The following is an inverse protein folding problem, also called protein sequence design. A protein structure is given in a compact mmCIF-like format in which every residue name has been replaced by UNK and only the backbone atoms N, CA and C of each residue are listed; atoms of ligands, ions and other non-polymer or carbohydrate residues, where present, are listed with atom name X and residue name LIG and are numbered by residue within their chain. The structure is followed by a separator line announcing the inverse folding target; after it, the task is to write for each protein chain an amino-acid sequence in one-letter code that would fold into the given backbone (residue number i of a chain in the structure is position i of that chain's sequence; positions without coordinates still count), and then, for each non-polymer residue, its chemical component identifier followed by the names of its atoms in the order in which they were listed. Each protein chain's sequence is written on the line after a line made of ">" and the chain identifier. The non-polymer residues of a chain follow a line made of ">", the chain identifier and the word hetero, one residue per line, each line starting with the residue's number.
data_IF_175106851260
#
_entry.id   IF_175106851260
#
_cell.length_a   1.000
_cell.length_b   1.000
_cell.length_c   1.000
_cell.angle_alpha   90.00
_cell.angle_beta   90.00
_cell.angle_gamma   90.00
#
_symmetry.space_group_name_H-M   'P 1'
#
loop_
_entity.id
_entity.type
_entity.pdbx_description
1 polymer ?
#
# COMPACT_ATOMS: atom_id res chain seq x y z
N UNK A 1 7.65 -50.54 -22.05
CA UNK A 1 8.61 -49.60 -21.85
C UNK A 1 9.96 -49.80 -21.03
N UNK A 2 10.72 -49.56 -21.12
CA UNK A 2 12.16 -49.76 -20.13
C UNK A 2 12.29 -48.46 -20.08
N UNK A 3 12.07 -47.11 -20.36
CA UNK A 3 12.43 -45.67 -19.85
C UNK A 3 13.92 -45.54 -20.43
N UNK A 4 14.56 -46.45 -21.49
CA UNK A 4 15.84 -46.20 -21.87
C UNK A 4 15.80 -45.22 -22.97
N UNK A 5 15.13 -45.22 -23.88
CA UNK A 5 14.82 -44.28 -24.90
C UNK A 5 14.09 -42.97 -24.77
N UNK A 6 13.78 -42.16 -25.90
CA UNK A 6 13.28 -40.98 -25.74
C UNK A 6 11.89 -41.31 -26.20
N UNK A 7 11.49 -42.25 -27.29
CA UNK A 7 10.80 -43.02 -27.75
C UNK A 7 9.71 -44.08 -26.34
N UNK A 8 10.61 -44.67 -25.74
CA UNK A 8 9.87 -45.26 -24.53
C UNK A 8 9.17 -43.95 -23.58
N UNK A 9 10.06 -43.42 -23.19
CA UNK A 9 9.62 -42.22 -22.19
C UNK A 9 8.31 -41.85 -22.89
N UNK A 10 8.10 -41.44 -24.17
CA UNK A 10 6.78 -41.05 -24.49
C UNK A 10 5.81 -41.73 -25.04
N UNK A 11 5.88 -43.09 -25.31
CA UNK A 11 5.44 -44.20 -24.75
C UNK A 11 4.73 -44.94 -23.69
N UNK A 12 5.57 -44.12 -22.26
CA UNK A 12 5.08 -44.46 -20.92
C UNK A 12 4.15 -43.32 -21.20
N UNK A 13 4.41 -42.01 -21.19
CA UNK A 13 3.59 -40.90 -21.02
C UNK A 13 2.52 -41.04 -21.73
N UNK A 14 2.10 -41.90 -23.37
CA UNK A 14 0.83 -41.88 -23.49
C UNK A 14 -0.02 -42.81 -22.78
N UNK A 15 0.51 -43.61 -22.49
CA UNK A 15 0.20 -44.85 -21.63
C UNK A 15 -0.91 -44.50 -20.63
N UNK A 16 0.11 -43.75 -19.53
CA UNK A 16 -0.49 -42.88 -18.23
C UNK A 16 -1.49 -41.85 -18.86
N UNK A 17 -1.55 -40.66 -20.13
CA UNK A 17 -2.54 -40.43 -20.41
C UNK A 17 -4.02 -40.83 -21.06
N UNK A 18 -4.05 -42.04 -21.55
CA UNK A 18 -4.80 -42.50 -21.97
C UNK A 18 -5.35 -43.59 -20.55
N UNK A 19 -5.15 -44.01 -19.49
CA UNK A 19 -5.37 -44.65 -17.89
C UNK A 19 -6.18 -43.29 -17.56
N UNK A 20 -5.47 -42.53 -17.11
CA UNK A 20 -5.42 -41.47 -16.26
C UNK A 20 -7.19 -40.70 -16.57
N UNK A 21 -7.95 -40.70 -15.95
CA UNK A 21 -9.08 -39.93 -15.99
C UNK A 21 -9.27 -38.70 -15.54
N UNK A 22 -10.76 -37.80 -15.85
CA UNK A 22 -10.72 -36.43 -15.29
C UNK A 22 -10.97 -36.42 -14.00
N UNK A 23 -10.51 -35.89 -13.21
CA UNK A 23 -10.27 -35.63 -11.30
C UNK A 23 -9.68 -36.92 -10.79
N UNK A 24 -9.30 -37.79 -11.10
CA UNK A 24 -8.69 -39.03 -10.56
C UNK A 24 -7.74 -38.46 -9.27
N UNK A 25 -8.08 -39.26 -8.73
CA UNK A 25 -7.19 -38.86 -7.07
C UNK A 25 -6.06 -40.32 -7.07
N UNK A 26 -4.77 -39.47 -7.53
CA UNK A 26 -3.66 -40.66 -8.03
C UNK A 26 -2.92 -40.28 -6.66
N UNK A 27 -2.11 -41.73 -6.23
CA UNK A 27 -1.13 -41.83 -5.44
C UNK A 27 0.01 -41.95 -6.34
N UNK A 28 1.38 -41.86 -6.49
CA UNK A 28 2.86 -42.39 -7.05
C UNK A 28 3.61 -43.06 -6.15
N UNK A 29 4.45 -44.44 -6.36
CA UNK A 29 4.90 -45.14 -5.63
C UNK A 29 6.72 -45.09 -6.82
N UNK A 30 7.40 -44.51 -5.98
CA UNK A 30 8.39 -44.25 -6.82
C UNK A 30 9.69 -45.01 -6.55
N UNK A 31 9.25 -45.94 -5.37
CA UNK A 31 9.83 -46.83 -4.74
C UNK A 31 11.51 -47.66 -5.78
N UNK A 32 10.60 -48.22 -7.18
CA UNK A 32 11.50 -48.74 -7.93
C UNK A 32 11.50 -47.55 -9.34
N UNK A 33 11.48 -46.19 -9.14
CA UNK A 33 12.03 -45.63 -10.30
C UNK A 33 13.29 -45.09 -10.24
N UNK A 34 13.79 -45.60 -11.38
CA UNK A 34 15.39 -45.40 -12.00
C UNK A 34 15.74 -44.24 -13.13
N UNK A 35 16.69 -43.25 -12.78
CA UNK A 35 17.05 -42.70 -13.62
C UNK A 35 16.26 -41.53 -14.05
N UNK A 36 15.74 -41.57 -15.35
CA UNK A 36 15.27 -40.34 -16.26
C UNK A 36 13.57 -40.68 -15.36
N UNK A 37 12.73 -41.79 -14.73
CA UNK A 37 11.88 -41.90 -14.30
C UNK A 37 11.27 -40.51 -13.32
N UNK A 38 11.96 -40.73 -12.24
CA UNK A 38 11.65 -39.30 -11.19
C UNK A 38 11.23 -37.92 -12.15
N UNK A 39 11.66 -37.82 -12.90
CA UNK A 39 11.94 -36.35 -13.56
C UNK A 39 11.14 -36.76 -14.43
N UNK A 40 10.69 -37.79 -15.36
CA UNK A 40 9.66 -38.10 -16.30
C UNK A 40 7.96 -37.91 -15.25
N UNK A 41 8.11 -38.58 -14.02
CA UNK A 41 7.09 -38.44 -13.32
C UNK A 41 6.64 -36.89 -12.87
N UNK A 42 7.38 -35.95 -12.29
CA UNK A 42 6.96 -34.85 -12.12
C UNK A 42 6.57 -33.98 -13.31
N UNK A 43 7.20 -34.31 -14.56
CA UNK A 43 6.58 -33.64 -15.63
C UNK A 43 4.84 -34.30 -15.58
N UNK A 44 4.89 -35.31 -15.67
CA UNK A 44 3.68 -35.80 -16.13
C UNK A 44 2.54 -35.43 -14.98
N UNK A 45 2.70 -35.76 -13.51
CA UNK A 45 1.84 -35.28 -12.62
C UNK A 45 1.51 -33.68 -12.75
N UNK A 46 2.74 -32.91 -13.33
CA UNK A 46 2.34 -31.27 -13.54
C UNK A 46 1.24 -31.06 -15.02
N UNK A 47 1.60 -32.30 -15.81
CA UNK A 47 0.98 -31.72 -17.15
C UNK A 47 -0.61 -32.79 -16.80
N UNK A 48 -0.56 -33.78 -15.88
CA UNK A 48 -1.93 -34.24 -16.26
C UNK A 48 -2.77 -33.30 -14.85
N UNK A 49 -2.27 -32.95 -13.97
CA UNK A 49 -2.91 -31.17 -13.12
C UNK A 49 -3.65 -30.23 -13.84
N UNK A 50 -2.98 -30.39 -15.24
CA UNK A 50 -3.57 -29.40 -15.87
C UNK A 50 -4.33 -30.01 -17.00
N UNK A 51 -4.51 -31.15 -17.49
CA UNK A 51 -5.41 -31.57 -18.31
C UNK A 51 -6.12 -32.28 -18.01
N UNK A 52 -6.10 -33.31 -17.00
CA UNK A 52 -6.96 -33.82 -16.40
C UNK A 52 -7.76 -33.86 -15.26
N UNK A 53 -6.93 -32.46 -14.20
CA UNK A 53 -7.70 -31.68 -12.99
C UNK A 53 -6.93 -33.18 -12.22
N UNK A 54 -6.18 -33.87 -12.13
CA UNK A 54 -5.76 -35.03 -10.68
C UNK A 54 -5.54 -34.67 -9.60
N UNK A 55 -6.05 -35.25 -8.70
CA UNK A 55 -5.73 -34.80 -7.30
C UNK A 55 -4.51 -35.67 -6.72
N UNK A 56 -3.86 -34.92 -6.51
CA UNK A 56 -2.42 -35.49 -6.10
C UNK A 56 -2.50 -36.11 -4.84
N UNK A 57 -2.44 -37.41 -3.85
CA UNK A 57 -2.82 -37.78 -2.32
C UNK A 57 -1.67 -38.09 -2.07
N UNK A 58 -0.60 -38.38 -2.98
CA UNK A 58 1.02 -38.13 -2.36
C UNK A 58 2.22 -39.39 -3.35
N UNK A 59 3.33 -38.60 -2.69
CA UNK A 59 4.37 -39.42 -4.01
C UNK A 59 5.29 -39.84 -2.44
N UNK A 60 5.09 -41.32 -2.43
CA UNK A 60 6.03 -42.18 -1.76
C UNK A 60 7.30 -42.90 -2.08
N UNK A 61 8.59 -42.98 -1.50
CA UNK A 61 9.58 -43.71 -1.69
C UNK A 61 10.15 -44.49 -0.77
N UNK A 62 10.14 -46.20 -0.84
CA UNK A 62 10.40 -46.82 -0.04
C UNK A 62 11.94 -47.07 -0.24
N UNK A 63 13.04 -46.74 0.85
CA UNK A 63 14.08 -46.33 0.82
C UNK A 63 14.52 -48.02 1.46
N UNK A 64 14.97 -48.98 0.49
CA UNK A 64 14.71 -50.73 0.68
C UNK A 64 15.94 -50.87 0.77
N UNK A 65 16.82 -49.94 -0.34
CA UNK A 65 18.61 -49.62 -0.04
C UNK A 65 18.88 -49.42 0.82
N UNK A 66 18.19 -49.35 2.15
CA UNK A 66 19.04 -49.04 3.22
C UNK A 66 18.93 -50.04 4.29
N UNK A 67 18.57 -51.21 3.36
CA UNK A 67 18.16 -52.99 4.03
C UNK A 67 19.55 -53.39 3.72
N UNK A 68 20.27 -52.83 2.91
CA UNK A 68 21.31 -53.15 1.68
C UNK A 68 21.30 -54.05 0.74
N UNK A 69 22.07 -55.20 0.38
CA UNK A 69 22.27 -56.02 -0.74
C UNK A 69 20.94 -57.11 -0.67
N UNK A 70 20.68 -57.11 -1.64
CA UNK A 70 19.31 -58.56 -1.66
C UNK A 70 19.71 -58.98 -0.62
N UNK A 71 20.57 -60.40 -0.83
CA UNK A 71 21.36 -61.29 -0.09
C UNK A 71 21.13 -61.24 1.29
N UNK A 72 21.56 -59.67 1.57
CA UNK A 72 21.80 -59.44 3.52
C UNK A 72 20.11 -59.67 3.62
N UNK A 73 18.85 -58.87 2.89
CA UNK A 73 17.80 -58.67 2.95
C UNK A 73 17.29 -60.01 3.49
N UNK A 74 17.47 -61.17 2.28
CA UNK A 74 17.15 -62.72 2.35
C UNK A 74 17.51 -63.38 3.59
N UNK A 75 18.95 -62.90 4.25
CA UNK A 75 19.00 -63.55 5.32
C UNK A 75 18.42 -63.32 6.56
N UNK A 76 17.76 -61.68 6.45
CA UNK A 76 16.99 -61.14 7.54
C UNK A 76 15.46 -62.23 7.94
N UNK A 77 15.35 -62.05 9.20
CA UNK A 77 13.97 -62.09 9.74
C UNK A 77 13.03 -61.36 9.08
N UNK A 78 11.80 -61.49 9.01
CA UNK A 78 11.04 -60.68 8.16
C UNK A 78 10.51 -59.22 9.34
N UNK A 79 10.53 -59.46 10.49
CA UNK A 79 10.94 -58.34 11.32
C UNK A 79 11.70 -57.40 11.45
N UNK A 80 13.01 -58.07 10.98
CA UNK A 80 13.87 -57.06 10.51
C UNK A 80 14.21 -56.40 9.61
N UNK A 81 13.29 -56.32 8.45
CA UNK A 81 12.90 -56.17 6.82
C UNK A 81 12.94 -54.48 7.15
N UNK A 82 12.79 -53.82 8.18
CA UNK A 82 11.93 -52.61 8.23
C UNK A 82 12.53 -51.22 7.14
N UNK A 83 12.26 -51.10 5.79
CA UNK A 83 12.25 -49.86 4.94
C UNK A 83 11.63 -49.09 5.33
N UNK A 84 11.79 -47.71 5.19
CA UNK A 84 11.10 -46.39 5.90
C UNK A 84 10.86 -46.24 4.20
N UNK A 85 9.34 -45.51 4.72
CA UNK A 85 8.77 -44.84 3.18
C UNK A 85 9.15 -43.23 3.79
N UNK A 86 9.58 -42.69 2.77
CA UNK A 86 9.39 -41.68 3.03
C UNK A 86 8.42 -40.77 2.00
N UNK A 87 7.53 -39.53 2.62
CA UNK A 87 6.88 -38.75 1.75
C UNK A 87 7.42 -38.12 1.27
N UNK A 88 7.66 -37.64 -0.30
CA UNK A 88 8.39 -36.83 -1.12
C UNK A 88 6.98 -35.57 -1.95
N UNK A 89 5.87 -36.23 -1.31
CA UNK A 89 4.66 -34.74 -1.73
C UNK A 89 5.03 -33.43 -0.80
N UNK A 90 5.88 -33.05 0.08
CA UNK A 90 6.48 -31.99 0.44
C UNK A 90 7.08 -31.17 -0.34
N UNK A 91 8.02 -31.84 -1.47
CA UNK A 91 8.54 -31.16 -2.14
C UNK A 91 7.89 -30.57 -3.37
N UNK A 92 7.06 -31.37 -4.63
CA UNK A 92 5.62 -30.77 -4.97
C UNK A 92 4.69 -29.55 -4.91
N UNK A 93 5.01 -29.71 -3.05
CA UNK A 93 4.07 -28.62 -2.61
C UNK A 93 5.26 -27.21 -2.76
N UNK A 94 6.77 -27.48 -2.64
CA UNK A 94 8.17 -25.90 -2.32
C UNK A 94 7.49 -25.56 -4.15
N UNK A 95 7.33 -26.29 -4.80
CA UNK A 95 7.07 -25.90 -6.43
C UNK A 95 5.64 -25.33 -6.58
N UNK A 96 4.75 -26.18 -6.53
CA UNK A 96 3.46 -25.25 -6.33
C UNK A 96 3.16 -23.90 -5.56
N UNK A 97 3.64 -23.48 -4.93
CA UNK A 97 3.75 -22.43 -3.96
C UNK A 97 4.56 -21.55 -4.67
N UNK A 98 5.91 -21.73 -5.16
CA UNK A 98 6.84 -20.98 -6.09
C UNK A 98 5.93 -20.14 -7.43
N UNK A 99 5.32 -21.72 -8.05
CA UNK A 99 4.70 -21.24 -8.79
C UNK A 99 3.41 -20.55 -9.08
N UNK A 100 2.34 -20.49 -8.02
CA UNK A 100 1.04 -19.68 -7.62
C UNK A 100 1.83 -18.55 -6.81
N UNK A 101 3.14 -17.86 -6.35
CA UNK A 101 3.54 -16.83 -6.17
C UNK A 101 3.57 -15.83 -6.91
N UNK A 102 4.60 -16.86 -8.30
CA UNK A 102 4.72 -16.13 -9.31
C UNK A 102 4.25 -15.67 -10.39
N UNK A 103 2.91 -16.32 -10.32
CA UNK A 103 2.11 -16.12 -10.71
C UNK A 103 0.92 -14.85 -10.62
N UNK A 104 0.88 -15.06 -9.25
CA UNK A 104 0.42 -13.66 -8.73
C UNK A 104 0.90 -12.62 -8.92
N UNK A 105 2.53 -12.41 -8.76
CA UNK A 105 3.20 -11.18 -8.32
C UNK A 105 3.76 -10.83 -9.96
N UNK A 106 3.10 -11.54 -11.05
CA UNK A 106 3.54 -11.68 -12.62
C UNK A 106 2.21 -10.92 -13.27
N UNK A 107 0.89 -11.47 -12.86
CA UNK A 107 -0.81 -11.32 -13.42
C UNK A 107 -1.67 -11.07 -12.49
N UNK A 108 -0.79 -10.68 -11.14
CA UNK A 108 -1.95 -10.70 -10.18
C UNK A 108 -3.14 -11.22 -9.88
N UNK A 109 -3.31 -12.43 -10.23
CA UNK A 109 -4.22 -13.37 -9.82
C UNK A 109 -4.02 -14.42 -8.58
N UNK A 110 -4.83 -14.68 -7.81
CA UNK A 110 -4.87 -14.86 -6.30
C UNK A 110 -5.48 -16.81 -6.19
N UNK A 111 -5.67 -16.86 -7.40
CA UNK A 111 -7.04 -18.10 -7.60
C UNK A 111 -5.78 -19.47 -7.01
N UNK A 112 -5.04 -19.63 -7.75
CA UNK A 112 -3.92 -20.42 -7.17
C UNK A 112 -3.60 -20.64 -5.87
N UNK A 113 -3.26 -19.35 -5.27
CA UNK A 113 -2.71 -19.43 -3.76
C UNK A 113 -3.90 -19.63 -2.90
N UNK A 114 -5.19 -19.19 -3.61
CA UNK A 114 -6.41 -19.85 -2.26
C UNK A 114 -7.11 -20.91 -2.52
N UNK A 115 -6.31 -21.99 -3.79
CA UNK A 115 -6.66 -23.13 -3.46
C UNK A 115 -5.62 -23.99 -3.24
N UNK A 116 -4.54 -23.38 -2.97
CA UNK A 116 -3.30 -24.15 -2.11
C UNK A 116 -3.70 -24.29 -0.90
N UNK A 117 -4.14 -22.46 -0.23
CA UNK A 117 -4.85 -22.63 0.86
C UNK A 117 -5.96 -23.37 1.19
N UNK A 118 -7.14 -23.68 0.45
CA UNK A 118 -7.93 -24.77 0.49
C UNK A 118 -7.55 -26.37 0.83
N UNK A 119 -6.32 -26.63 0.16
CA UNK A 119 -5.73 -28.25 -0.26
C UNK A 119 -4.95 -28.70 0.89
N UNK A 120 -4.11 -27.59 1.51
CA UNK A 120 -2.85 -27.75 2.12
C UNK A 120 -2.91 -27.12 3.56
N UNK A 121 -3.58 -25.58 3.50
CA UNK A 121 -3.75 -25.15 4.53
C UNK A 121 -4.70 -25.54 5.58
N UNK A 122 -5.98 -24.95 5.04
CA UNK A 122 -7.32 -25.50 5.78
C UNK A 122 -7.46 -26.94 6.70
N UNK A 123 -6.36 -27.96 5.84
CA UNK A 123 -6.45 -29.39 6.62
C UNK A 123 -5.61 -29.50 7.51
N UNK A 124 -4.40 -28.67 7.38
CA UNK A 124 -3.59 -28.14 9.11
C UNK A 124 -4.22 -27.31 10.04
N UNK A 125 -5.23 -26.69 9.52
CA UNK A 125 -6.02 -25.61 10.81
C UNK A 125 -6.89 -26.68 11.12
N UNK A 126 -7.32 -27.11 10.60
CA UNK A 126 -8.65 -28.33 11.13
C UNK A 126 -8.06 -28.79 11.85
N UNK A 127 -6.99 -30.17 11.78
CA UNK A 127 -6.20 -30.77 12.48
C UNK A 127 -5.93 -30.45 13.54
N UNK A 128 -4.93 -28.78 13.92
CA UNK A 128 -4.72 -28.79 15.08
C UNK A 128 -5.62 -27.70 15.73
N UNK A 129 -6.87 -27.75 14.89
CA UNK A 129 -7.79 -26.80 15.79
C UNK A 129 -7.26 -25.57 15.78
N UNK A 130 -6.57 -24.98 14.36
CA UNK A 130 -6.51 -23.23 14.93
C UNK A 130 -5.28 -23.00 15.48
N UNK A 131 -4.43 -24.01 16.16
CA UNK A 131 -3.17 -23.73 17.46
C UNK A 131 -1.88 -22.84 15.92
N UNK A 132 -2.03 -23.95 14.61
CA UNK A 132 -0.92 -23.51 13.69
C UNK A 132 -0.97 -21.76 13.44
N UNK A 133 0.33 -21.59 14.25
CA UNK A 133 0.41 -19.78 13.76
C UNK A 133 1.14 -19.68 12.36
N UNK A 134 1.80 -20.94 11.47
CA UNK A 134 2.45 -20.67 10.62
C UNK A 134 0.94 -20.36 9.63
N UNK A 135 0.17 -21.48 9.47
CA UNK A 135 -1.00 -22.09 8.92
C UNK A 135 -2.15 -20.75 8.63
N UNK A 136 -2.43 -19.85 9.70
CA UNK A 136 -3.53 -18.79 10.57
C UNK A 136 -2.46 -17.67 9.58
N UNK A 137 -1.63 -17.19 9.93
CA UNK A 137 -0.91 -16.14 8.75
C UNK A 137 -0.47 -16.80 7.59
N UNK A 138 -0.70 -17.56 6.90
CA UNK A 138 -0.81 -17.82 5.39
C UNK A 138 -1.77 -17.70 4.67
N UNK A 139 -2.82 -18.15 5.86
CA UNK A 139 -4.03 -18.04 5.31
C UNK A 139 -4.65 -16.80 5.40
N UNK A 140 -4.33 -15.66 6.60
CA UNK A 140 -4.66 -14.57 6.27
C UNK A 140 -3.67 -13.32 5.19
N UNK A 141 -2.88 -13.62 4.97
CA UNK A 141 -1.92 -13.19 3.86
C UNK A 141 -2.65 -13.31 3.05
N UNK A 142 -2.85 -14.63 1.98
CA UNK A 142 -3.81 -14.84 1.06
C UNK A 142 -4.83 -14.29 0.64
N UNK A 143 -5.51 -14.30 1.88
CA UNK A 143 -6.67 -13.61 2.10
C UNK A 143 -6.96 -12.10 1.59
N UNK A 144 -5.62 -11.04 2.62
CA UNK A 144 -5.46 -10.34 2.31
C UNK A 144 -4.87 -9.99 0.64
N UNK A 145 -3.98 -10.71 -0.06
CA UNK A 145 -4.05 -10.28 -1.17
C UNK A 145 -4.99 -10.69 -2.53
N UNK A 146 -6.12 -11.45 -1.75
CA UNK A 146 -7.34 -11.79 -2.48
C UNK A 146 -8.22 -9.95 -2.53
N UNK A 147 -8.16 -9.59 -1.22
CA UNK A 147 -8.79 -8.83 -1.44
C UNK A 147 -7.96 -7.08 -2.40
N UNK A 148 -6.72 -7.36 -2.23
CA UNK A 148 -6.19 -6.43 -2.88
C UNK A 148 -6.60 -6.42 -4.33
N UNK A 149 -6.37 -7.90 -4.60
CA UNK A 149 -6.52 -8.20 -6.08
C UNK A 149 -7.47 -7.61 -6.68
N UNK A 150 -8.70 -7.78 -5.95
CA UNK A 150 -10.20 -8.14 -5.82
C UNK A 150 -9.93 -5.88 -5.95
N UNK A 151 -9.78 -5.49 -5.17
CA UNK A 151 -10.07 -4.43 -4.94
C UNK A 151 -9.53 -3.17 -6.02
N UNK A 152 -8.00 -3.82 -6.78
CA UNK A 152 -8.13 -3.23 -7.79
C UNK A 152 -9.03 -3.59 -9.10
N UNK A 153 -8.71 -5.04 -9.24
CA UNK A 153 -9.87 -5.65 -10.55
C UNK A 153 -11.22 -4.44 -10.55
N UNK A 154 -11.91 -4.23 -9.71
CA UNK A 154 -13.25 -3.94 -9.41
C UNK A 154 -12.89 -2.41 -9.23
N UNK A 155 -11.68 -2.03 -9.09
CA UNK A 155 -11.62 -0.32 -9.07
C UNK A 155 -11.66 0.46 -8.01
N UNK A 156 -11.69 0.10 -6.56
CA UNK A 156 -12.18 -0.03 -5.35
C UNK A 156 -11.27 0.87 -4.56
N UNK A 157 -10.87 2.15 -5.34
CA UNK A 157 -10.25 3.16 -4.58
C UNK A 157 -9.71 3.64 -3.10
N UNK A 158 -11.46 3.82 -2.45
CA UNK A 158 -11.49 4.07 -1.38
C UNK A 158 -10.87 2.77 -0.21
N UNK A 159 -11.27 1.56 -0.78
CA UNK A 159 -11.25 0.28 -0.09
C UNK A 159 -9.30 0.03 0.00
N UNK A 160 -8.78 0.54 -1.45
CA UNK A 160 -7.50 0.14 -1.41
C UNK A 160 -6.73 0.99 -0.48
N UNK A 161 -7.02 2.62 -0.20
CA UNK A 161 -6.74 3.83 1.10
C UNK A 161 -6.61 3.25 2.10
N UNK A 162 -7.75 2.60 2.25
CA UNK A 162 -7.77 1.92 3.90
C UNK A 162 -7.39 0.50 4.37
N UNK A 163 -6.36 -0.23 3.02
CA UNK A 163 -5.76 -1.29 3.36
C UNK A 163 -4.27 -1.68 4.01
N UNK A 164 -4.35 -2.00 5.12
CA UNK A 164 -3.01 -2.21 6.29
C UNK A 164 -1.97 -3.31 5.72
N UNK A 165 -1.34 -2.75 4.96
CA UNK A 165 -0.37 -4.03 3.99
C UNK A 165 0.99 -4.71 4.86
N UNK A 166 0.99 -3.13 5.82
CA UNK A 166 2.42 -3.38 6.60
C UNK A 166 2.05 -4.66 7.80
N UNK A 167 0.75 -4.42 8.46
CA UNK A 167 0.29 -4.90 9.39
C UNK A 167 -0.28 -6.36 9.45
N UNK A 168 -1.17 -6.52 7.80
CA UNK A 168 -1.87 -7.34 7.68
C UNK A 168 -1.16 -8.49 6.49
N UNK A 169 -0.16 -8.06 5.50
CA UNK A 169 0.48 -8.87 4.88
C UNK A 169 2.06 -9.12 5.14
N UNK A 170 2.90 -7.75 4.94
CA UNK A 170 4.46 -7.60 5.22
C UNK A 170 4.85 -8.17 6.99
N UNK A 171 4.23 -7.73 7.87
CA UNK A 171 5.12 -8.28 9.26
C UNK A 171 4.31 -9.93 9.20
N UNK A 172 3.03 -9.97 8.75
CA UNK A 172 2.86 -11.48 8.88
C UNK A 172 3.48 -12.18 8.12
N UNK A 173 4.21 -12.06 6.81
CA UNK A 173 4.88 -13.14 6.13
C UNK A 173 6.38 -13.02 6.44
N UNK A 174 6.85 -12.01 7.52
CA UNK A 174 8.31 -11.59 8.25
C UNK A 174 8.10 -13.01 9.56
N UNK A 175 7.01 -13.20 10.40
CA UNK A 175 6.89 -14.07 11.13
C UNK A 175 6.62 -15.59 10.89
N UNK A 176 6.03 -16.08 9.22
CA UNK A 176 5.85 -17.28 8.89
C UNK A 176 7.56 -18.06 8.84
N UNK A 177 7.62 -18.64 9.99
CA UNK A 177 9.04 -19.06 10.70
C UNK A 177 9.52 -20.55 9.06
N UNK A 178 10.51 -19.98 8.92
CA UNK A 178 11.56 -21.28 8.43
C UNK A 178 10.85 -22.61 8.46
N UNK A 179 10.70 -23.14 9.06
CA UNK A 179 10.67 -24.30 9.50
C UNK A 179 9.19 -25.45 9.27
N UNK A 180 8.53 -24.16 9.10
CA UNK A 180 7.12 -24.72 7.96
C UNK A 180 7.66 -25.43 7.00
N UNK A 181 8.59 -24.94 5.61
CA UNK A 181 9.15 -25.25 4.57
C UNK A 181 10.44 -24.23 4.29
N UNK A 182 11.45 -24.99 4.72
CA UNK A 182 12.61 -23.57 4.71
C UNK A 182 12.66 -23.23 3.08
N UNK A 183 12.77 -24.06 1.66
CA UNK A 183 12.75 -23.63 0.69
C UNK A 183 11.83 -22.65 0.44
N UNK A 184 10.57 -22.44 1.07
CA UNK A 184 9.62 -21.44 1.07
C UNK A 184 10.00 -19.53 0.76
N UNK A 185 10.93 -19.76 1.89
CA UNK A 185 11.04 -18.57 2.43
C UNK A 185 11.68 -17.62 1.46
N UNK A 186 12.83 -18.02 0.76
CA UNK A 186 12.80 -17.02 -0.38
C UNK A 186 12.15 -16.21 -1.57
N UNK A 187 10.48 -17.62 -1.60
CA UNK A 187 9.60 -17.21 -2.47
C UNK A 187 8.59 -15.71 -1.60
N UNK A 188 8.89 -16.27 -0.50
CA UNK A 188 7.59 -15.63 0.53
C UNK A 188 8.52 -14.31 0.53
N UNK A 189 9.70 -14.66 0.93
CA UNK A 189 10.32 -12.78 0.91
C UNK A 189 10.02 -11.99 -0.61
N UNK A 190 10.12 -12.81 -1.48
CA UNK A 190 9.56 -11.60 -2.58
C UNK A 190 8.10 -10.97 -2.90
N UNK A 191 7.56 -11.37 -2.19
CA UNK A 191 6.07 -11.25 -1.36
C UNK A 191 6.13 -9.72 -0.92
N UNK A 192 7.57 -10.52 0.49
CA UNK A 192 7.74 -9.07 1.25
C UNK A 192 8.09 -8.00 0.69
N UNK A 193 9.03 -8.41 -0.19
CA UNK A 193 9.47 -7.43 -0.66
C UNK A 193 8.59 -6.47 -1.69
N UNK A 194 7.75 -6.82 -2.93
CA UNK A 194 6.39 -6.18 -3.31
C UNK A 194 5.35 -5.42 -2.53
N UNK A 195 5.34 -5.77 -1.50
CA UNK A 195 4.65 -4.82 -0.64
C UNK A 195 5.23 -4.19 0.38
N UNK A 196 6.44 -3.69 0.20
CA UNK A 196 7.44 -2.98 1.66
C UNK A 196 7.22 -1.62 1.63
N UNK A 197 7.11 -0.62 0.13
CA UNK A 197 6.91 0.18 0.41
C UNK A 197 5.43 0.72 0.38
N UNK A 198 3.75 -0.40 1.06
CA UNK A 198 3.10 0.09 0.51
C UNK A 198 2.51 -0.09 1.80
N UNK A 199 2.52 1.25 2.84
CA UNK A 199 1.88 1.79 4.17
C UNK A 199 0.42 1.24 4.44
N UNK A 200 0.50 1.21 5.43
CA UNK A 200 -1.00 1.02 6.52
C UNK A 200 -1.84 2.18 5.90
N UNK A 201 -3.39 2.04 5.52
CA UNK A 201 -4.20 3.31 5.73
C UNK A 201 -4.12 4.50 5.03
N UNK A 202 -3.01 4.55 3.92
CA UNK A 202 -2.36 5.31 2.92
C UNK A 202 -3.46 5.66 2.10
N UNK A 203 -3.73 6.77 1.97
CA UNK A 203 -4.07 7.57 0.38
C UNK A 203 -3.75 7.64 -0.62
N UNK A 204 -2.08 7.89 -0.78
CA UNK A 204 -1.73 7.45 -1.66
C UNK A 204 -1.48 5.61 -2.67
N UNK A 205 -2.24 4.88 -1.64
CA UNK A 205 -2.16 3.49 -1.84
C UNK A 205 -2.99 3.53 -3.39
N UNK A 206 -3.68 4.49 -3.89
CA UNK A 206 -4.22 4.17 -4.66
C UNK A 206 -3.34 4.46 -5.99
N UNK A 207 -2.31 5.81 -5.96
CA UNK A 207 -1.38 5.64 -6.76
C UNK A 207 -0.25 4.38 -7.19
N UNK A 208 -0.04 3.54 -6.12
CA UNK A 208 1.05 2.20 -5.85
C UNK A 208 -0.22 1.54 -6.87
N UNK A 209 -1.45 1.69 -6.39
CA UNK A 209 -1.97 0.47 -7.10
C UNK A 209 -2.35 1.16 -8.60
N UNK A 210 -2.12 2.15 -8.78
CA UNK A 210 -1.92 2.74 -10.79
C UNK A 210 -0.98 1.67 -11.48
N UNK A 211 0.14 2.11 -10.55
CA UNK A 211 1.69 1.32 -11.12
C UNK A 211 1.50 0.23 -11.44
N UNK A 212 0.99 -0.99 -10.06
CA UNK A 212 0.29 -2.08 -10.15
C UNK A 212 -0.48 -2.40 -11.66
N UNK A 213 -1.42 -1.69 -12.07
CA UNK A 213 -2.16 -1.81 -12.95
C UNK A 213 -1.20 -1.63 -14.41
N UNK A 214 -0.67 -0.85 -14.39
CA UNK A 214 0.70 -0.64 -16.08
C UNK A 214 1.38 -1.69 -15.72
N UNK A 215 2.23 -2.35 -14.75
CA UNK A 215 2.96 -3.50 -14.39
C UNK A 215 1.94 -4.78 -15.38
N UNK A 216 0.76 -4.72 -14.61
CA UNK A 216 -0.26 -6.07 -15.10
C UNK A 216 -1.19 -5.90 -15.89
N UNK A 217 -0.69 -4.72 -17.14
CA UNK A 217 -1.48 -4.52 -18.17
C UNK A 217 -3.09 -4.14 -17.96
N UNK A 218 -3.56 -3.80 -16.91
CA UNK A 218 -4.88 -3.46 -16.10
C UNK A 218 -5.47 -1.99 -16.71
N UNK A 219 -5.21 -1.56 -17.69
CA UNK A 219 -4.64 -0.30 -18.12
C UNK A 219 -6.27 0.37 -18.11
N UNK A 220 -7.67 -0.11 -18.47
CA UNK A 220 -8.89 0.57 -17.85
C UNK A 220 -8.85 0.88 -16.68
N UNK A 221 -8.57 -0.30 -15.51
CA UNK A 221 -8.72 -0.10 -14.41
C UNK A 221 -7.44 1.05 -13.48
N UNK A 222 -6.38 0.75 -14.24
CA UNK A 222 -5.21 1.98 -14.05
C UNK A 222 -5.97 3.39 -13.96
N UNK A 223 -6.52 3.73 -15.29
CA UNK A 223 -7.14 5.15 -15.73
C UNK A 223 -8.01 5.35 -15.15
N UNK A 224 -9.07 4.43 -14.56
CA UNK A 224 -9.72 5.00 -13.40
C UNK A 224 -9.45 5.18 -12.08
N UNK A 225 -8.67 4.44 -11.74
CA UNK A 225 -8.08 4.29 -10.31
C UNK A 225 -7.27 6.04 -10.39
N UNK A 226 -6.45 5.93 -11.50
CA UNK A 226 -5.50 7.57 -11.35
C UNK A 226 -5.99 8.87 -11.50
N UNK A 227 -7.43 8.71 -12.07
CA UNK A 227 -8.40 10.09 -11.79
C UNK A 227 -9.03 10.07 -10.59
N UNK A 228 -9.84 8.68 -10.27
CA UNK A 228 -10.67 8.66 -9.24
C UNK A 228 -9.12 9.27 -7.92
N UNK A 229 -7.94 8.66 -7.76
CA UNK A 229 -7.28 9.05 -6.45
C UNK A 229 -6.65 10.75 -6.94
N UNK A 230 -6.44 10.79 -8.13
CA UNK A 230 -6.22 12.60 -8.02
C UNK A 230 -7.43 13.64 -7.89
N UNK A 231 -8.20 13.29 -8.04
CA UNK A 231 -9.70 13.70 -7.11
C UNK A 231 -9.75 13.92 -5.57
N UNK A 232 -9.45 12.12 -5.56
CA UNK A 232 -9.40 12.32 -3.64
C UNK A 232 -8.28 12.82 -2.75
N UNK A 233 -6.99 13.11 -3.72
CA UNK A 233 -5.71 13.81 -3.05
C UNK A 233 -6.23 15.27 -2.94
N UNK A 234 -6.66 15.98 -4.33
CA UNK A 234 -6.93 16.80 -4.31
C UNK A 234 -8.27 17.35 -3.14
N UNK A 235 -9.31 16.67 -3.21
CA UNK A 235 -10.46 16.85 -2.12
C UNK A 235 -9.38 17.04 -0.61
N UNK A 236 -8.17 15.87 -0.34
CA UNK A 236 -7.76 16.15 0.45
C UNK A 236 -6.80 17.38 1.00
N UNK A 237 -5.85 17.45 0.13
CA UNK A 237 -5.60 18.43 -0.25
C UNK A 237 -5.80 20.15 0.22
N UNK A 238 -6.84 20.25 -0.20
CA UNK A 238 -8.23 21.38 -0.57
C UNK A 238 -9.02 21.41 0.73
N UNK A 239 -9.23 20.68 1.44
CA UNK A 239 -10.42 20.11 2.76
C UNK A 239 -10.79 21.75 3.78
N UNK A 240 -9.52 22.44 3.79
CA UNK A 240 -9.54 24.09 4.51
C UNK A 240 -10.59 24.73 3.31
N UNK A 241 -10.15 24.89 2.42
CA UNK A 241 -10.57 25.91 1.18
C UNK A 241 -12.25 25.22 0.88
N UNK A 242 -11.91 23.82 0.96
CA UNK A 242 -13.35 23.15 0.93
C UNK A 242 -14.49 23.17 2.59
N UNK A 243 -14.10 23.54 3.74
CA UNK A 243 -14.99 23.76 4.90
C UNK A 243 -16.04 24.12 4.46
N UNK A 244 -16.13 24.89 3.34
CA UNK A 244 -17.85 25.72 3.74
C UNK A 244 -18.89 24.37 2.24
N UNK A 245 -17.89 23.71 2.10
CA UNK A 245 -18.59 23.23 0.62
C UNK A 245 -18.92 21.51 1.34
N UNK A 246 -20.51 21.20 1.68
CA UNK A 246 -21.01 20.20 2.28
C UNK A 246 -21.11 20.37 3.80
N UNK A 247 -21.11 21.57 4.06
CA UNK A 247 -21.33 22.31 5.54
C UNK A 247 -22.82 21.73 5.80
N UNK A 248 -23.51 21.60 4.92
CA UNK A 248 -24.86 21.11 4.57
C UNK A 248 -25.03 19.72 5.59
N UNK A 249 -24.27 18.97 4.67
CA UNK A 249 -24.42 17.78 5.27
C UNK A 249 -23.87 17.15 6.95
N UNK A 250 -25.29 16.01 7.54
CA UNK A 250 -25.13 15.69 8.65
C UNK A 250 -23.57 15.03 9.31
N UNK A 251 -24.07 13.66 8.10
CA UNK A 251 -22.37 13.10 7.63
C UNK A 251 -21.20 13.27 7.15
N UNK A 252 -20.24 12.49 7.48
CA UNK A 252 -18.48 13.09 6.66
C UNK A 252 -18.78 12.39 5.12
N UNK A 253 -19.52 11.26 5.42
CA UNK A 253 -19.73 10.94 3.82
C UNK A 253 -20.47 11.52 2.97
N UNK A 254 -21.37 11.67 2.87
CA UNK A 254 -22.32 12.68 2.30
C UNK A 254 -21.10 14.32 2.00
N UNK A 255 -20.75 14.86 2.86
CA UNK A 255 -20.11 16.06 3.14
C UNK A 255 -18.96 15.67 2.01
N UNK A 256 -17.74 14.59 1.80
CA UNK A 256 -16.71 14.32 1.67
C UNK A 256 -17.15 13.58 -0.05
N UNK A 257 -18.43 13.25 -0.50
CA UNK A 257 -18.95 13.15 -1.81
C UNK A 257 -19.29 14.55 -2.56
N UNK A 258 -20.02 15.33 -1.51
CA UNK A 258 -20.04 16.73 -2.43
C UNK A 258 -18.62 17.25 -2.81
N UNK A 259 -17.96 17.20 -1.60
CA UNK A 259 -15.99 18.04 -1.74
C UNK A 259 -15.64 17.23 -2.85
N UNK A 260 -15.48 16.01 -3.26
CA UNK A 260 -15.21 14.74 -4.56
C UNK A 260 -15.67 16.09 -5.31
N UNK A 261 -17.16 15.87 -5.95
CA UNK A 261 -18.20 16.36 -6.88
C UNK A 261 -17.47 17.53 -7.02
N UNK A 262 -17.66 18.78 -6.41
CA UNK A 262 -17.35 19.91 -6.58
C UNK A 262 -15.41 19.61 -7.36
N UNK A 263 -14.52 18.87 -6.73
CA UNK A 263 -13.24 19.20 -7.07
C UNK A 263 -13.40 18.53 -8.31
N UNK A 264 -14.16 17.56 -8.88
CA UNK A 264 -14.09 17.06 -10.66
C UNK A 264 -14.53 18.05 -11.38
N UNK A 265 -16.03 19.20 -10.86
CA UNK A 265 -16.58 20.22 -11.76
C UNK A 265 -15.58 21.09 -11.67
N UNK A 266 -15.10 21.20 -10.54
CA UNK A 266 -13.69 22.49 -10.67
C UNK A 266 -12.58 22.25 -11.94
N UNK A 267 -12.20 21.21 -11.42
CA UNK A 267 -11.05 20.64 -12.77
C UNK A 267 -11.64 20.66 -14.07
N UNK A 268 -12.91 19.94 -14.28
CA UNK A 268 -13.31 20.33 -15.65
C UNK A 268 -13.62 21.95 -16.16
N UNK A 269 -14.09 23.12 -15.37
CA UNK A 269 -13.50 23.89 -15.93
C UNK A 269 -12.62 24.99 -16.20
N UNK A 270 -11.72 24.75 -15.36
CA UNK A 270 -10.47 24.73 -15.40
C UNK A 270 -9.53 24.53 -16.56
N UNK A 271 -9.61 23.15 -17.02
CA UNK A 271 -9.02 22.86 -17.86
C UNK A 271 -9.48 23.21 -19.35
N UNK A 272 -10.86 23.95 -19.17
CA UNK A 272 -11.18 24.58 -20.17
C UNK A 272 -11.31 26.13 -20.70
N UNK A 273 -10.55 26.52 -19.73
CA UNK A 273 -10.50 28.39 -19.38
C UNK A 273 -11.88 28.55 -19.47
N UNK A 274 -12.96 28.17 -18.46
CA UNK A 274 -14.02 28.78 -18.51
C UNK A 274 -14.06 30.08 -17.61
N UNK A 275 -14.08 31.26 -17.72
CA UNK A 275 -14.22 32.03 -16.88
C UNK A 275 -14.78 31.85 -15.57
N UNK A 276 -14.35 32.28 -14.26
CA UNK A 276 -15.49 32.42 -13.29
C UNK A 276 -16.85 33.27 -13.20
N UNK A 277 -17.36 34.09 -13.90
CA UNK A 277 -18.84 34.43 -14.43
C UNK A 277 -19.43 33.36 -15.07
N UNK A 278 -18.91 32.35 -15.73
CA UNK A 278 -19.99 31.43 -16.24
C UNK A 278 -19.62 29.93 -15.22
N UNK A 279 -19.30 29.63 -14.31
CA UNK A 279 -19.13 28.80 -13.15
C UNK A 279 -20.83 28.80 -13.15
N UNK A 280 -21.29 27.31 -12.84
CA UNK A 280 -22.73 27.21 -12.71
C UNK A 280 -22.48 25.90 -11.60
N UNK A 281 -23.80 25.53 -11.14
CA UNK A 281 -24.30 24.48 -10.16
C UNK A 281 -23.43 24.97 -9.13
N UNK A 282 -22.95 24.14 -8.24
CA UNK A 282 -22.62 24.20 -6.76
C UNK A 282 -21.12 25.27 -6.85
N UNK A 283 -20.18 25.40 -7.89
CA UNK A 283 -19.20 26.56 -7.86
C UNK A 283 -19.97 27.28 -8.27
N UNK A 284 -20.92 27.90 -8.56
CA UNK A 284 -21.78 28.90 -8.70
C UNK A 284 -21.95 29.40 -7.15
N UNK A 285 -22.76 28.32 -6.69
CA UNK A 285 -23.17 28.19 -5.15
C UNK A 285 -22.27 28.90 -4.18
N UNK A 286 -21.00 28.36 -4.73
CA UNK A 286 -19.78 28.20 -3.28
C UNK A 286 -18.69 29.06 -4.12
N UNK A 287 -18.94 30.43 -4.64
CA UNK A 287 -17.90 30.87 -5.22
C UNK A 287 -16.87 31.52 -4.71
N UNK A 288 -16.67 31.99 -3.82
CA UNK A 288 -15.52 32.19 -2.90
C UNK A 288 -14.48 31.13 -2.50
N UNK A 289 -15.39 29.32 -1.86
CA UNK A 289 -14.66 28.22 -2.52
C UNK A 289 -13.81 28.03 -3.63
N UNK A 290 -14.50 28.29 -4.83
CA UNK A 290 -13.92 27.66 -6.20
C UNK A 290 -13.16 28.40 -6.16
N UNK A 291 -12.83 29.72 -6.02
CA UNK A 291 -11.77 30.90 -6.63
C UNK A 291 -10.87 30.57 -5.61
N UNK A 292 -10.81 30.16 -4.17
CA UNK A 292 -9.51 29.80 -3.29
C UNK A 292 -8.92 28.46 -3.86
N UNK A 293 -9.94 27.34 -4.21
CA UNK A 293 -9.51 26.41 -4.84
C UNK A 293 -8.55 26.53 -6.02
N UNK A 294 -9.31 27.17 -7.18
CA UNK A 294 -8.47 27.46 -7.94
C UNK A 294 -6.98 28.15 -8.18
N UNK A 295 -6.93 28.88 -6.87
CA UNK A 295 -5.45 29.44 -6.98
C UNK A 295 -4.44 28.38 -6.39
N UNK A 296 -4.87 27.71 -5.72
CA UNK A 296 -4.33 26.35 -5.21
C UNK A 296 -4.05 24.86 -6.05
N UNK A 297 -4.94 24.96 -6.82
CA UNK A 297 -4.54 23.74 -8.35
C UNK A 297 -3.46 24.35 -8.93
N UNK A 298 -2.41 23.59 -9.19
CA UNK A 298 -1.52 23.27 -10.10
C UNK A 298 -2.29 23.68 -11.56
N UNK A 299 -1.42 24.55 -12.20
CA UNK A 299 -1.46 25.06 -12.92
C UNK A 299 -1.78 23.66 -14.28
N UNK A 300 -0.82 23.00 -14.83
CA UNK A 300 -1.09 21.46 -15.07
C UNK A 300 -1.93 20.49 -15.08
N UNK A 301 -2.58 20.25 -13.68
CA UNK A 301 -3.07 19.72 -13.19
C UNK A 301 -4.91 19.46 -13.81
N UNK A 302 -5.45 20.28 -14.21
CA UNK A 302 -6.61 20.39 -14.77
C UNK A 302 -6.48 19.78 -16.77
N UNK A 303 -4.98 20.45 -17.18
CA UNK A 303 -4.91 19.47 -18.45
C UNK A 303 -5.13 17.75 -18.59
N UNK A 304 -4.06 17.73 -17.20
CA UNK A 304 -4.12 16.49 -16.80
C UNK A 304 -5.02 15.20 -16.55
N UNK A 305 -6.05 16.38 -16.13
CA UNK A 305 -7.38 15.39 -15.71
C UNK A 305 -8.22 15.31 -16.79
N UNK A 306 -8.14 16.99 -17.82
CA UNK A 306 -9.13 16.40 -19.16
C UNK A 306 -8.52 15.39 -20.10
N UNK A 307 -6.87 14.95 -20.08
CA UNK A 307 -6.72 13.93 -21.16
C UNK A 307 -6.80 12.82 -20.62
N UNK A 308 -6.49 12.19 -19.05
CA UNK A 308 -7.06 11.35 -18.11
C UNK A 308 -8.68 10.91 -18.54
N UNK A 309 -9.77 11.90 -18.39
CA UNK A 309 -11.22 11.92 -18.73
C UNK A 309 -11.42 10.99 -20.22
N UNK A 310 -10.57 11.77 -20.89
CA UNK A 310 -10.94 11.66 -22.99
C UNK A 310 -10.41 10.22 -23.01
N UNK A 311 -8.98 9.44 -22.27
CA UNK A 311 -8.75 8.24 -22.09
C UNK A 311 -9.19 7.38 -21.42
N UNK A 312 -9.60 7.65 -20.50
CA UNK A 312 -10.90 6.75 -19.91
C UNK A 312 -11.68 6.75 -20.55
N UNK A 313 -12.63 7.85 -21.19
CA UNK A 313 -14.08 7.65 -21.96
C UNK A 313 -14.13 7.21 -23.14
N UNK A 314 -12.72 7.19 -24.04
CA UNK A 314 -12.44 6.01 -24.64
C UNK A 314 -12.53 4.67 -24.54
N UNK A 315 -11.80 4.13 -23.57
CA UNK A 315 -11.53 2.65 -23.28
C UNK A 315 -12.53 2.18 -22.93
N UNK A 316 -13.69 2.76 -21.97
CA UNK A 316 -14.87 2.48 -21.40
C UNK A 316 -16.15 2.69 -22.68
N UNK A 317 -16.08 3.03 -23.50
CA UNK A 317 -17.28 3.29 -24.61
C UNK A 317 -16.35 2.45 -25.91
N UNK A 318 -15.32 1.82 -25.65
CA UNK A 318 -14.84 0.69 -26.44
C UNK A 318 -14.54 1.26 -27.70
N UNK A 319 -13.80 2.46 -27.68
CA UNK A 319 -13.50 3.42 -29.03
C UNK A 319 -14.60 3.68 -30.26
N UNK A 320 -15.82 3.43 -29.97
CA UNK A 320 -17.21 3.84 -30.42
C UNK A 320 -17.09 5.37 -30.74
N UNK A 321 -16.97 5.82 -30.10
CA UNK A 321 -17.31 7.67 -29.94
C UNK A 321 -15.74 8.09 -30.70
N UNK A 322 -14.39 8.22 -29.63
CA UNK A 322 -13.53 9.16 -30.53
C UNK A 322 -12.25 8.07 -29.91
N UNK A 323 -12.06 7.38 -30.84
CA UNK A 323 -10.73 6.46 -30.26
C UNK A 323 -9.44 6.62 -30.65
N UNK A 324 -8.18 6.68 -29.77
CA UNK A 324 -6.79 6.23 -30.32
C UNK A 324 -6.39 5.27 -30.39
N UNK A 325 -5.44 4.97 -30.66
CA UNK A 325 -4.87 3.79 -30.99
C UNK A 325 -4.23 2.73 -29.21
N UNK A 326 -4.60 1.26 -29.48
CA UNK A 326 -4.43 1.05 -27.92
C UNK A 326 -3.09 1.32 -27.62
N UNK A 327 -2.15 1.41 -28.15
CA UNK A 327 -0.77 1.62 -27.23
C UNK A 327 -0.61 2.77 -26.87
N UNK A 328 -1.72 3.98 -27.01
CA UNK A 328 -2.18 5.20 -26.70
C UNK A 328 -2.54 5.14 -25.61
N UNK A 329 -3.39 3.79 -24.58
CA UNK A 329 -4.11 4.05 -23.80
C UNK A 329 -3.26 3.73 -22.97
N UNK A 330 -2.23 2.66 -22.85
CA UNK A 330 -0.86 2.42 -21.86
C UNK A 330 0.05 3.75 -21.95
N UNK A 331 0.19 3.96 -23.29
CA UNK A 331 1.59 5.11 -22.54
C UNK A 331 0.65 6.52 -21.87
N UNK A 332 -0.52 6.67 -22.51
CA UNK A 332 -0.98 7.99 -21.68
C UNK A 332 -1.69 7.70 -20.19
N UNK A 333 -1.42 6.49 -19.86
CA UNK A 333 -1.71 6.21 -18.59
C UNK A 333 -0.44 6.29 -17.82
N UNK A 334 0.37 5.49 -18.18
CA UNK A 334 1.95 6.32 -17.47
C UNK A 334 2.72 6.88 -17.95
N UNK A 335 2.00 8.33 -18.69
CA UNK A 335 2.52 9.75 -18.96
C UNK A 335 1.70 11.02 -17.58
N UNK A 336 0.67 9.89 -17.34
CA UNK A 336 -0.60 10.57 -17.03
C UNK A 336 0.06 10.48 -15.26
N UNK A 337 0.24 8.73 -15.07
CA UNK A 337 0.76 8.74 -13.92
C UNK A 337 1.98 9.01 -13.19
N UNK A 338 3.19 9.48 -14.04
CA UNK A 338 4.23 9.76 -13.99
C UNK A 338 4.11 11.24 -13.44
N UNK A 339 3.34 11.88 -14.59
CA UNK A 339 2.73 13.75 -14.46
C UNK A 339 2.60 13.89 -13.20
N UNK A 340 1.43 12.94 -12.06
CA UNK A 340 0.69 13.13 -11.05
C UNK A 340 1.95 13.00 -10.38
N UNK A 341 2.84 11.99 -10.16
CA UNK A 341 3.43 12.10 -9.40
C UNK A 341 4.53 13.08 -9.18
N UNK A 342 5.10 13.44 -10.17
CA UNK A 342 5.82 14.78 -10.33
C UNK A 342 5.26 15.81 -9.42
N UNK A 343 3.82 15.91 -9.73
CA UNK A 343 3.34 17.22 -9.37
C UNK A 343 2.69 16.82 -8.18
N UNK A 344 2.88 15.53 -7.13
CA UNK A 344 2.46 15.08 -5.97
C UNK A 344 3.52 15.27 -5.27
N UNK A 345 4.93 15.33 -5.72
CA UNK A 345 6.53 15.47 -5.10
C UNK A 345 6.74 17.09 -5.01
N UNK A 346 5.96 17.57 -6.24
CA UNK A 346 6.37 19.27 -6.07
C UNK A 346 5.33 19.78 -4.85
N UNK A 347 4.09 19.33 -5.09
CA UNK A 347 3.30 19.95 -4.32
C UNK A 347 4.10 19.23 -3.04
N UNK A 348 4.32 18.28 -2.32
CA UNK A 348 4.85 17.94 -1.31
C UNK A 348 5.93 18.66 -0.65
N UNK A 349 7.57 18.84 -1.64
CA UNK A 349 8.26 19.43 -1.13
C UNK A 349 8.27 20.93 -1.40
N UNK A 350 7.23 21.57 -1.76
CA UNK A 350 6.52 23.46 -1.12
C UNK A 350 5.78 23.40 -0.16
N UNK A 351 5.89 21.80 0.68
CA UNK A 351 5.41 21.57 1.58
C UNK A 351 6.57 21.08 2.87
N UNK A 352 6.76 20.60 2.54
CA UNK A 352 8.36 20.33 3.73
C UNK A 352 9.04 21.35 3.63
N UNK A 353 9.36 22.55 2.55
CA UNK A 353 10.34 23.95 2.71
C UNK A 353 9.42 24.69 3.51
N UNK A 354 8.24 24.62 3.92
CA UNK A 354 7.46 25.72 5.00
C UNK A 354 7.38 25.04 5.77
N UNK A 355 7.92 25.37 6.75
CA UNK A 355 7.25 24.80 7.88
C UNK A 355 6.36 25.58 8.58
N UNK A 356 5.37 24.71 9.62
CA UNK A 356 3.80 25.19 10.54
C UNK A 356 4.63 26.03 11.59
N UNK A 357 3.79 27.10 11.61
CA UNK A 357 3.73 29.00 12.23
C UNK A 357 2.65 28.11 13.51
N UNK A 358 3.13 27.93 14.94
CA UNK A 358 2.45 27.48 16.13
C UNK A 358 2.91 28.68 16.88
N UNK A 359 1.45 29.28 17.37
CA UNK A 359 1.32 30.28 18.75
C UNK A 359 0.92 29.77 19.74
N UNK A 360 2.08 29.77 20.44
CA UNK A 360 1.80 29.31 21.98
C UNK A 360 1.22 30.30 23.19
N UNK A 361 0.26 29.93 22.97
CA UNK A 361 -0.40 31.26 24.09
C UNK A 361 -1.85 30.78 24.82
N UNK A 362 -1.86 30.50 26.22
CA UNK A 362 -3.56 30.79 26.71
C UNK A 362 -4.05 31.85 26.75
N UNK A 363 -3.40 32.93 26.84
CA UNK A 363 -4.22 34.51 27.03
C UNK A 363 -4.90 35.25 25.13
N UNK A 364 -6.34 35.23 25.65
CA UNK A 364 -6.77 35.69 24.68
C UNK A 364 -6.33 37.27 24.05
N UNK A 365 -6.03 38.15 24.81
CA UNK A 365 -5.45 39.03 24.27
C UNK A 365 -4.03 39.12 23.54
N UNK A 366 -3.21 37.68 23.99
CA UNK A 366 -2.45 37.72 22.66
C UNK A 366 -2.86 36.87 21.70
N UNK A 367 -3.66 36.49 21.31
CA UNK A 367 -4.08 35.65 20.34
C UNK A 367 -4.71 36.64 19.53
N UNK A 368 -5.66 37.55 20.40
CA UNK A 368 -6.33 38.96 19.55
C UNK A 368 -5.36 39.79 18.54
N UNK A 369 -4.30 39.77 19.38
CA UNK A 369 -3.21 40.84 19.54
C UNK A 369 -2.77 40.23 18.14
N UNK A 370 -2.08 39.01 17.81
CA UNK A 370 -1.64 38.15 17.04
C UNK A 370 -2.37 38.39 15.24
N UNK A 371 -3.71 38.33 16.13
CA UNK A 371 -4.68 38.27 14.75
C UNK A 371 -4.71 39.64 14.32
N UNK A 372 -4.87 40.90 15.07
CA UNK A 372 -4.81 42.06 15.00
C UNK A 372 -3.71 42.39 13.80
N UNK A 373 -2.60 42.28 14.20
CA UNK A 373 -1.18 42.32 13.43
C UNK A 373 -1.22 40.91 12.17
N UNK A 374 -2.42 40.51 11.80
CA UNK A 374 -2.10 39.66 11.02
C UNK A 374 -0.89 38.87 10.59
N UNK A 375 -0.81 38.34 11.35
CA UNK A 375 0.40 36.87 11.61
C UNK A 375 -0.23 35.78 10.68
N UNK A 376 0.05 34.92 10.16
CA UNK A 376 -0.12 33.52 9.41
C UNK A 376 0.16 32.85 10.08
N UNK A 377 -0.24 32.58 11.06
CA UNK A 377 -0.62 30.92 12.32
C UNK A 377 -1.40 30.05 11.32
N UNK A 378 -0.49 28.66 11.32
CA UNK A 378 -1.05 27.66 11.33
C UNK A 378 -1.71 27.04 12.51
N UNK A 379 -1.58 27.03 13.69
CA UNK A 379 -1.78 26.70 14.62
C UNK A 379 -1.84 27.27 15.93
N UNK A 380 -2.98 28.01 16.74
CA UNK A 380 -2.69 28.41 18.50
C UNK A 380 -2.84 27.34 19.04
N UNK A 381 -2.47 27.27 20.35
CA UNK A 381 -1.75 25.88 20.79
C UNK A 381 -1.38 26.51 22.50
N UNK A 382 -2.06 26.22 23.58
CA UNK A 382 -2.12 26.77 24.84
C UNK A 382 -0.53 25.64 25.23
N UNK A 383 -0.07 24.82 25.09
CA UNK A 383 1.11 23.92 25.12
C UNK A 383 1.43 23.40 24.05
N UNK A 384 2.92 23.40 23.93
CA UNK A 384 3.40 22.90 22.77
C UNK A 384 3.67 21.68 23.07
N UNK A 385 3.59 20.23 22.05
CA UNK A 385 4.83 19.09 21.98
C UNK A 385 5.90 19.14 21.04
N UNK A 386 6.62 19.19 21.76
CA UNK A 386 8.19 19.14 21.01
C UNK A 386 8.41 18.36 20.62
N UNK A 387 7.80 16.97 20.76
CA UNK A 387 8.02 15.94 19.29
C UNK A 387 7.06 16.22 18.25
N UNK A 388 6.86 17.28 18.24
CA UNK A 388 5.88 17.06 16.72
C UNK A 388 6.47 18.59 15.98
N UNK A 389 7.62 18.85 16.57
CA UNK A 389 8.70 20.18 15.67
C UNK A 389 9.50 19.40 14.95
N UNK A 390 9.38 20.42 13.53
CA UNK A 390 10.37 19.64 12.37
C UNK A 390 11.50 20.77 11.96
N UNK A 391 11.93 20.42 11.50
CA UNK A 391 13.01 21.52 10.78
C UNK A 391 12.07 22.52 9.77
N UNK A 392 12.34 24.17 10.22
CA UNK A 392 11.84 24.84 9.48
C UNK A 392 10.47 25.48 10.23
N UNK A 393 9.98 24.84 11.39
CA UNK A 393 8.66 25.10 12.13
C UNK A 393 9.14 26.30 12.49
N UNK A 394 7.95 27.21 12.93
CA UNK A 394 7.97 28.63 13.82
C UNK A 394 7.52 28.07 15.08
N UNK A 395 7.90 28.95 15.85
CA UNK A 395 7.20 28.72 17.43
C UNK A 395 7.60 30.00 17.78
N UNK A 396 5.79 30.32 17.89
CA UNK A 396 6.42 31.86 18.35
C UNK A 396 5.12 32.07 19.70
N UNK A 397 5.78 32.71 21.30
CA UNK A 397 5.32 32.67 21.91
C UNK A 397 6.69 32.66 23.42
N UNK A 398 5.97 32.62 24.26
CA UNK A 398 6.95 33.14 25.90
C UNK A 398 7.04 32.01 26.29
N UNK A 399 8.08 30.94 26.07
CA UNK A 399 8.08 30.08 26.41
C UNK A 399 9.13 29.46 27.26
N UNK A 400 9.59 28.50 28.31
CA UNK A 400 10.55 28.06 29.81
C UNK A 400 11.58 28.01 28.29
N UNK A 401 12.98 28.54 29.04
CA UNK A 401 14.11 28.62 28.02
C UNK A 401 14.55 27.12 27.41
N UNK A 402 14.25 26.17 28.60
CA UNK A 402 14.45 24.42 28.30
C UNK A 402 13.51 24.13 27.18
N UNK A 403 12.56 24.42 26.49
CA UNK A 403 11.52 24.29 25.75
C UNK A 403 12.16 25.05 24.52
N UNK A 404 12.30 26.16 24.59
CA UNK A 404 12.95 26.67 23.38
C UNK A 404 13.99 26.53 22.73
N UNK A 405 15.25 26.04 23.83
CA UNK A 405 16.56 25.38 23.11
C UNK A 405 16.32 24.08 22.24
N UNK A 406 15.06 23.21 22.66
CA UNK A 406 15.18 22.30 22.62
C UNK A 406 14.15 22.36 21.03
N UNK A 407 13.11 23.35 20.41
CA UNK A 407 12.69 24.17 19.34
C UNK A 407 14.31 24.09 18.70
N UNK A 408 14.90 24.88 18.53
CA UNK A 408 16.00 25.43 18.00
C UNK A 408 17.06 24.07 17.85
N UNK A 409 17.23 23.14 18.51
CA UNK A 409 17.69 21.73 18.45
C UNK A 409 17.07 20.79 17.25
N UNK A 410 15.93 21.64 17.16
CA UNK A 410 15.06 20.56 15.97
C UNK A 410 14.99 21.14 14.53
N UNK A 411 15.93 22.24 14.85
CA UNK A 411 16.23 23.04 13.52
C UNK A 411 14.81 23.79 13.58
N UNK A 412 13.68 23.75 14.29
CA UNK A 412 12.57 25.05 13.96
C UNK A 412 13.30 26.55 14.44
N UNK A 413 12.63 27.46 13.97
CA UNK A 413 12.76 28.96 14.62
C UNK A 413 11.78 29.35 15.28
N UNK A 414 12.62 29.89 16.98
CA UNK A 414 11.87 30.28 17.73
C UNK A 414 11.80 31.91 17.95
N UNK A 415 10.88 32.37 17.93
CA UNK A 415 10.10 33.95 17.84
C UNK A 415 9.61 34.11 19.20
N UNK A 416 10.28 34.97 19.96
CA UNK A 416 9.73 35.55 21.56
C UNK A 416 8.55 36.46 21.19
N UNK A 417 7.92 36.36 22.34
CA UNK A 417 6.36 37.45 22.66
C UNK A 417 7.51 38.19 23.45
N UNK A 418 8.09 39.46 23.00
CA UNK A 418 8.41 40.41 24.58
C UNK A 418 7.52 41.51 24.33
N UNK A 419 7.28 42.05 25.65
CA UNK A 419 6.58 43.28 26.27
C UNK A 419 7.50 43.98 27.48
N UNK A 420 7.61 45.36 27.07
CA UNK A 420 8.06 45.96 27.93
C UNK A 420 6.54 46.68 29.19
N UNK A 421 7.12 45.65 29.92
CA UNK A 421 6.15 45.74 31.38
C UNK A 421 6.65 46.24 32.11
N UNK A 422 5.91 47.42 32.71
CA UNK A 422 5.87 47.93 34.06
C UNK A 422 5.61 46.91 35.03
N UNK A 423 5.98 47.19 36.60
CA UNK A 423 6.19 46.46 37.71
C UNK A 423 4.97 45.82 37.82
N UNK A 424 3.76 46.94 37.63
CA UNK A 424 2.37 47.11 38.10
C UNK A 424 1.52 46.31 37.27
N UNK A 425 1.61 45.68 35.98
CA UNK A 425 1.29 45.26 34.83
C UNK A 425 1.94 43.83 34.57
N UNK A 426 2.66 43.26 35.35
CA UNK A 426 3.55 42.09 35.34
C UNK A 426 1.54 40.99 35.77
N UNK A 427 1.80 39.92 35.57
CA UNK A 427 0.99 38.60 35.69
C UNK A 427 -0.91 39.26 35.53
N UNK A 428 -0.92 40.07 34.96
CA UNK A 428 -2.18 40.32 35.00
C UNK A 428 -2.80 39.92 33.40
N UNK A 429 -4.18 40.13 33.46
CA UNK A 429 -4.01 39.54 31.72
C UNK A 429 -4.46 40.71 30.98
N UNK A 430 -3.49 40.80 29.61
CA UNK A 430 -3.45 41.84 29.06
C UNK A 430 -4.47 41.92 27.68
N UNK A 431 -4.94 42.99 27.70
CA UNK A 431 -6.25 43.53 26.12
C UNK A 431 -4.88 43.45 24.65
N UNK A 432 -5.44 43.10 23.69
CA UNK A 432 -4.77 43.25 22.35
C UNK A 432 -3.96 44.71 22.61
N UNK A 433 -4.71 45.47 22.98
CA UNK A 433 -5.10 47.45 22.64
C UNK A 433 -3.40 47.65 23.47
N UNK A 434 -3.62 46.95 25.18
CA UNK A 434 -2.45 47.54 25.80
C UNK A 434 -1.07 46.23 25.64
N UNK A 435 -1.30 45.52 25.44
CA UNK A 435 -0.26 44.45 24.16
C UNK A 435 0.91 45.61 23.71
N UNK A 436 -0.40 46.64 22.15
CA UNK A 436 0.19 47.07 21.39
C UNK A 436 1.16 48.46 22.13
N UNK A 437 0.21 48.79 23.39
CA UNK A 437 0.93 49.94 24.17
C UNK A 437 2.16 49.84 25.25
N UNK A 438 2.22 48.15 24.89
CA UNK A 438 3.53 47.66 25.95
C UNK A 438 4.60 47.18 24.71
N UNK A 439 4.42 47.50 23.48
CA UNK A 439 5.37 47.44 22.68
C UNK A 439 5.51 46.19 22.32
N UNK A 440 4.45 44.92 22.44
CA UNK A 440 4.37 43.96 22.02
C UNK A 440 5.49 43.74 20.41
N UNK A 441 5.98 42.89 20.20
CA UNK A 441 6.54 42.26 19.69
C UNK A 441 7.34 40.94 19.42
N UNK A 442 7.95 40.41 18.22
CA UNK A 442 8.31 39.09 18.23
C UNK A 442 10.20 39.18 17.64
N UNK A 443 10.68 38.27 18.67
CA UNK A 443 11.91 38.84 18.74
C UNK A 443 12.43 37.58 18.46
N UNK A 444 13.56 36.83 16.96
CA UNK A 444 14.16 35.84 17.12
C UNK A 444 15.10 35.43 18.07
N UNK A 445 15.22 34.34 18.80
CA UNK A 445 15.59 33.87 19.37
C UNK A 445 16.50 32.14 18.97
N UNK A 446 17.86 32.02 19.13
CA UNK A 446 18.65 30.72 19.11
C UNK A 446 19.17 30.66 20.59
N UNK A 447 18.82 29.46 20.66
CA UNK A 447 18.83 29.04 22.23
C UNK A 447 19.45 27.52 22.08
N UNK A 448 20.69 27.62 23.03
CA UNK A 448 21.39 26.45 22.51
C UNK A 448 22.01 26.55 24.45
N UNK A 449 22.05 24.78 24.92
CA UNK A 449 22.17 24.46 26.66
C UNK A 449 23.60 24.43 26.03
N UNK A 450 24.17 25.15 27.29
CA UNK A 450 25.66 25.14 27.35
C UNK A 450 26.42 23.57 28.03
N UNK A 451 27.23 23.72 27.21
CA UNK A 451 27.94 22.19 27.70
C UNK A 451 28.53 22.07 29.04
N UNK A 452 27.73 21.13 29.74
CA UNK A 452 28.08 20.77 30.70
C UNK A 452 29.72 20.77 31.75
N UNK A 453 29.58 22.04 32.43
CA UNK A 453 31.20 22.37 33.19
C UNK A 453 31.23 20.94 33.82
N UNK A 454 31.64 19.48 33.72
CA UNK A 454 32.31 19.13 35.25
C UNK A 454 33.06 19.55 35.82
N UNK A 455 32.14 20.64 36.83
CA UNK A 455 32.88 21.40 37.84
C UNK A 455 31.58 22.59 38.49
N UNK A 456 31.08 21.44 39.54
CA UNK A 456 30.28 22.27 40.31
C UNK A 456 29.98 21.03 41.58
#
# INVERSE_FOLDING_TARGET
>A
PEATSERELWEIFQILMDRVRIGDELIFDITHSFRSLPMLFTVLIQYLGVVKKIRLRGVYYGAFERLGSVRAVQEMTIDARDAPIVDLTPFLGVYAWGTAIDHFLRFGQVGELQTLISDHINPVLKATRGRDDNARALRGIVSKLADFATNVQYVRGKALSKMAFQTHIVEPLRQVRGDFLPPLQPVLDTLTERFRDWPDRDPFNGLRAVEWCIEHGLIQQGLTLLQETLVEVMTTRLDEQLATVGADKENDEDRLIKRRIFISKLLNVLARDIPPSEWRDELAGQRAAAQACARRVPTDLPVLYEKLTQLRNDINHAGYVKACGADKLRQGLEDCHRALLGLIEEIGAGNESRGRTYFVSRHPGARGWAAGEGLAIDAFVDHINIDRIRPNDSVIGTLPVNLAAEICARGGHYLHLSLDLQAQMRGQELTAEQMRQCGARLEPYLIQRAAQHDGD
#
